data_IF_224196434751
#
_entry.id   IF_224196434751
#
_cell.length_a   1.000
_cell.length_b   1.000
_cell.length_c   1.000
_cell.angle_alpha   90.00
_cell.angle_beta   90.00
_cell.angle_gamma   90.00
#
_symmetry.space_group_name_H-M   'P 1'
#
loop_
_entity.id
_entity.type
_entity.pdbx_description
1 polymer ?
#
# COMPACT_ATOMS: atom_id res chain seq x y z
N UNK A 1 -7.77 -13.08 31.80
CA UNK A 1 -7.37 -12.75 30.70
C UNK A 1 -6.07 -11.76 30.31
N UNK A 2 -5.46 -12.20 30.07
CA UNK A 2 -4.32 -11.25 29.59
C UNK A 2 -4.47 -10.73 28.28
N UNK A 3 -5.18 -8.92 28.55
CA UNK A 3 -5.42 -8.50 27.25
C UNK A 3 -3.99 -8.16 26.01
N UNK A 4 -3.99 -8.89 25.43
CA UNK A 4 -2.94 -9.01 24.18
C UNK A 4 -3.07 -6.71 23.85
N UNK A 5 -1.58 -6.55 24.66
CA UNK A 5 -1.04 -5.47 24.09
C UNK A 5 -1.61 -4.69 22.62
N UNK A 6 -2.02 -3.71 22.16
CA UNK A 6 -2.01 -3.44 20.57
C UNK A 6 -0.58 -3.43 20.28
N UNK A 7 -0.31 -4.30 19.60
CA UNK A 7 0.98 -4.48 18.72
C UNK A 7 0.31 -2.53 18.33
N UNK A 8 1.59 -1.87 18.28
CA UNK A 8 1.48 -0.22 17.81
C UNK A 8 2.14 -0.69 15.92
N UNK A 9 1.54 -1.42 15.57
CA UNK A 9 1.57 -1.56 14.21
C UNK A 9 0.53 -0.75 13.01
N UNK A 10 1.12 -0.28 12.42
CA UNK A 10 0.87 0.47 11.05
C UNK A 10 0.49 -0.31 10.40
N UNK A 11 -0.92 -0.67 9.84
CA UNK A 11 -1.78 -1.50 8.87
C UNK A 11 -1.63 -0.80 7.81
N UNK A 12 -1.26 -1.55 6.28
CA UNK A 12 -1.40 -1.04 4.84
C UNK A 12 -2.42 -2.08 4.66
N UNK A 13 -3.45 -1.60 4.00
CA UNK A 13 -4.59 -2.18 2.66
C UNK A 13 -3.88 -1.47 1.60
N UNK A 14 -3.78 -2.80 0.63
CA UNK A 14 -3.34 -2.43 -0.89
C UNK A 14 -3.93 -3.07 -1.83
N UNK A 15 -4.30 -2.37 -2.86
CA UNK A 15 -5.22 -2.95 -3.88
C UNK A 15 -4.29 -2.76 -5.60
N UNK A 16 -4.81 -3.11 -6.33
CA UNK A 16 -4.48 -2.59 -7.85
C UNK A 16 -5.41 -3.55 -8.88
N UNK A 17 -5.99 -2.53 -9.62
CA UNK A 17 -6.75 -3.06 -10.66
C UNK A 17 -7.02 -2.38 -12.16
N UNK A 18 -6.79 -2.96 -12.99
CA UNK A 18 -6.79 -3.05 -14.34
C UNK A 18 -7.99 -3.25 -15.14
N UNK A 19 -8.48 -1.95 -15.87
CA UNK A 19 -9.71 -1.87 -16.59
C UNK A 19 -9.37 -2.31 -17.74
N UNK A 20 -10.50 -3.48 -18.52
CA UNK A 20 -9.79 -4.54 -19.55
C UNK A 20 -9.90 -3.94 -20.88
N UNK A 21 -10.97 -2.87 -21.07
CA UNK A 21 -11.01 -2.18 -22.46
C UNK A 21 -10.02 -1.33 -22.42
N UNK A 22 -9.32 -0.87 -21.86
CA UNK A 22 -8.93 0.48 -22.13
C UNK A 22 -7.00 0.26 -21.58
N UNK A 23 -6.75 -0.96 -21.29
CA UNK A 23 -5.32 -1.59 -20.48
C UNK A 23 -5.05 -0.44 -19.61
N UNK A 24 -5.69 0.54 -18.76
CA UNK A 24 -5.86 1.35 -17.70
C UNK A 24 -5.37 0.73 -16.85
N UNK A 25 -4.50 1.06 -16.28
CA UNK A 25 -4.15 0.30 -14.55
C UNK A 25 -3.83 1.31 -13.73
N UNK A 26 -4.18 1.09 -12.70
CA UNK A 26 -3.98 1.62 -11.15
C UNK A 26 -3.46 1.16 -10.02
N UNK A 27 -2.93 1.68 -9.21
CA UNK A 27 -2.21 0.67 -7.38
C UNK A 27 -3.03 2.01 -6.98
N UNK A 28 -2.66 1.39 -5.92
CA UNK A 28 -3.51 2.21 -4.45
C UNK A 28 -2.79 1.23 -3.39
N UNK A 29 -2.82 2.24 -1.80
CA UNK A 29 -2.86 1.89 -0.77
C UNK A 29 -3.59 2.98 -0.01
N UNK A 30 -4.01 2.22 1.38
CA UNK A 30 -4.25 3.17 2.60
C UNK A 30 -3.54 2.44 3.67
N UNK A 31 -3.64 3.19 5.17
CA UNK A 31 -3.36 3.28 6.16
C UNK A 31 -4.38 2.96 7.22
N UNK A 32 -4.68 2.07 7.87
CA UNK A 32 -5.57 1.84 8.66
C UNK A 32 -5.74 3.28 9.54
N UNK A 33 -6.82 4.30 9.36
CA UNK A 33 -7.54 5.25 10.26
C UNK A 33 -6.14 6.14 9.54
N UNK A 34 -5.39 6.01 8.33
CA UNK A 34 -4.50 7.27 7.84
C UNK A 34 -5.11 7.42 6.11
N UNK A 35 -3.86 8.37 5.56
CA UNK A 35 -4.00 9.07 4.30
C UNK A 35 -3.97 7.62 3.36
N UNK A 36 -4.91 7.92 2.09
CA UNK A 36 -4.77 6.91 0.83
C UNK A 36 -3.63 7.35 0.02
N UNK A 37 -3.03 7.09 -0.54
CA UNK A 37 -2.16 7.29 -1.96
C UNK A 37 -2.23 6.46 -2.79
N UNK A 38 -2.79 6.75 -4.19
CA UNK A 38 -3.23 6.27 -5.32
C UNK A 38 -1.99 6.87 -6.91
N UNK A 39 -1.55 6.23 -7.72
CA UNK A 39 -1.46 6.41 -9.15
C UNK A 39 -1.42 5.42 -9.84
N UNK A 40 -1.19 6.01 -11.06
CA UNK A 40 -1.43 5.23 -12.42
C UNK A 40 -0.42 4.54 -12.61
N UNK A 41 -0.42 2.93 -13.04
CA UNK A 41 0.99 2.17 -13.36
C UNK A 41 0.97 2.25 -15.04
N UNK A 42 2.33 2.10 -15.71
CA UNK A 42 2.13 1.83 -16.82
C UNK A 42 0.11 1.28 -17.87
N UNK A 43 0.05 1.67 -19.02
CA UNK A 43 -0.79 0.54 -19.74
C UNK A 43 -0.33 -0.43 -20.11
N UNK A 44 -1.73 -1.61 -19.58
CA UNK A 44 -0.80 -2.46 -20.17
C UNK A 44 -0.47 -3.38 -19.08
N UNK A 45 -0.38 -2.93 -18.04
CA UNK A 45 0.06 -3.59 -16.88
C UNK A 45 -0.80 -5.25 -16.49
N UNK A 46 -0.36 -6.14 -16.09
CA UNK A 46 -1.12 -7.26 -15.76
C UNK A 46 -2.35 -7.04 -13.71
N UNK A 47 -3.42 -7.31 -13.54
CA UNK A 47 -3.68 -7.06 -11.95
C UNK A 47 -2.65 -7.63 -11.56
N UNK A 48 -1.66 -8.65 -12.17
CA UNK A 48 -0.50 -9.05 -10.50
C UNK A 48 0.45 -8.27 -10.84
N UNK A 49 0.84 -7.15 -11.58
CA UNK A 49 1.97 -6.43 -11.79
C UNK A 49 1.32 -5.04 -10.68
N UNK A 50 0.16 -4.73 -11.38
CA UNK A 50 -0.32 -3.77 -10.66
C UNK A 50 -0.48 -3.74 -8.85
N UNK A 51 -1.04 -4.91 -8.31
CA UNK A 51 -0.90 -5.09 -7.29
C UNK A 51 0.42 -5.55 -6.36
N UNK A 52 1.28 -6.16 -7.09
CA UNK A 52 2.61 -6.10 -6.61
C UNK A 52 3.12 -4.41 -6.62
N UNK A 53 2.89 -3.56 -7.73
CA UNK A 53 3.41 -2.13 -7.18
C UNK A 53 2.76 -1.77 -6.22
N UNK A 54 1.40 -1.93 -5.89
CA UNK A 54 0.32 -1.44 -4.50
C UNK A 54 1.41 -1.86 -3.41
N UNK A 55 1.76 -2.96 -3.21
CA UNK A 55 2.82 -3.40 -2.13
C UNK A 55 4.03 -2.82 -1.94
N UNK A 56 4.88 -2.71 -2.81
CA UNK A 56 5.83 -2.11 -2.72
C UNK A 56 6.00 -0.63 -2.62
N UNK A 57 4.73 -0.08 -2.93
CA UNK A 57 4.48 1.87 -2.47
C UNK A 57 4.11 1.81 -1.58
N UNK A 58 3.24 0.87 -0.91
CA UNK A 58 3.31 0.30 1.01
C UNK A 58 4.21 0.61 1.62
N UNK A 59 5.53 -0.56 1.00
CA UNK A 59 6.23 -0.83 2.13
C UNK A 59 7.80 0.34 2.12
N UNK A 60 7.52 1.32 0.53
CA UNK A 60 8.36 2.02 0.46
C UNK A 60 7.73 3.56 1.79
N UNK A 61 6.78 3.55 1.43
CA UNK A 61 6.29 4.52 2.39
C UNK A 61 6.49 4.05 3.86
N UNK A 62 6.19 2.60 4.65
CA UNK A 62 6.70 2.10 6.22
C UNK A 62 7.88 2.74 5.93
N UNK A 63 8.71 2.21 5.00
CA UNK A 63 10.22 2.36 5.11
C UNK A 63 10.92 3.85 5.75
N UNK A 64 10.40 4.64 4.86
CA UNK A 64 10.53 6.29 4.67
C UNK A 64 9.88 6.51 6.07
N UNK A 65 8.87 6.50 6.38
CA UNK A 65 8.25 6.79 8.19
C UNK A 65 8.76 6.24 8.81
N UNK A 66 9.58 4.76 9.35
CA UNK A 66 10.50 4.38 9.94
C UNK A 66 11.61 5.02 10.33
N UNK A 67 12.61 5.57 9.36
CA UNK A 67 13.19 6.56 9.26
C UNK A 67 13.28 7.59 9.89
N UNK A 68 11.96 8.36 10.04
CA UNK A 68 11.89 9.29 10.74
C UNK A 68 11.24 9.39 12.29
N UNK A 69 11.24 7.99 12.71
CA UNK A 69 10.76 7.89 14.29
C UNK A 69 12.04 7.42 14.73
N UNK A 70 12.50 8.07 15.74
CA UNK A 70 13.70 7.35 16.95
C UNK A 70 13.55 6.32 17.33
N UNK A 71 14.44 5.36 16.74
CA UNK A 71 14.35 4.37 17.70
C UNK A 71 14.66 4.35 18.96
N UNK A 72 13.65 4.14 19.65
CA UNK A 72 13.52 4.55 21.43
C UNK A 72 14.56 3.41 21.99
#
# INVERSE_FOLDING_TARGET
MKALTPHNRTVYYTDGSVETTSTKAGAAFTIEGGNTSLWRTSDGCSTLQVGLAAILGALRHASINSTTMPRA
#
